data_IF_633687066048
#
_entry.id   IF_633687066048
#
_cell.length_a   1.000
_cell.length_b   1.000
_cell.length_c   1.000
_cell.angle_alpha   90.00
_cell.angle_beta   90.00
_cell.angle_gamma   90.00
#
_symmetry.space_group_name_H-M   'P 1'
#
loop_
_entity.id
_entity.type
_entity.pdbx_description
1 polymer ?
#
# COMPACT_ATOMS: atom_id res chain seq x y z
N UNK A 1 22.19 -29.49 43.89
CA UNK A 1 22.10 -29.38 42.55
C UNK A 1 22.17 -28.29 41.68
N UNK A 2 22.48 -28.95 40.49
CA UNK A 2 22.98 -28.24 39.03
C UNK A 2 22.36 -27.45 38.22
N UNK A 3 22.74 -26.42 38.05
CA UNK A 3 21.81 -25.52 36.87
C UNK A 3 21.91 -25.46 35.62
N UNK A 4 21.81 -27.22 35.39
CA UNK A 4 22.26 -27.08 33.86
C UNK A 4 21.61 -28.27 33.15
N UNK A 5 20.15 -28.24 33.49
CA UNK A 5 19.27 -29.65 32.95
C UNK A 5 17.77 -28.49 32.26
N UNK A 6 18.00 -27.90 31.57
CA UNK A 6 16.70 -27.01 30.74
C UNK A 6 16.72 -28.67 29.46
N UNK A 7 15.32 -29.08 29.21
CA UNK A 7 15.15 -29.89 28.34
C UNK A 7 15.31 -29.37 26.89
N UNK A 8 16.17 -29.61 26.16
CA UNK A 8 16.16 -29.49 24.45
C UNK A 8 14.87 -30.19 24.21
N UNK A 9 14.29 -29.33 23.22
CA UNK A 9 12.76 -29.96 22.45
C UNK A 9 13.79 -30.15 21.22
N UNK A 10 13.98 -31.70 21.32
CA UNK A 10 14.51 -32.44 19.69
C UNK A 10 13.60 -32.00 18.73
N UNK A 11 14.11 -30.87 17.52
CA UNK A 11 13.31 -31.32 16.59
C UNK A 11 14.17 -32.37 15.91
N UNK A 12 14.10 -33.06 15.93
CA UNK A 12 14.89 -34.19 15.61
C UNK A 12 13.97 -35.52 14.60
N UNK A 13 13.46 -35.87 13.24
CA UNK A 13 12.86 -37.16 13.22
C UNK A 13 11.70 -37.46 13.28
N UNK A 14 10.78 -36.48 12.57
CA UNK A 14 9.84 -37.60 11.48
C UNK A 14 9.46 -36.95 9.76
N UNK A 15 10.38 -37.70 9.03
CA UNK A 15 11.00 -37.38 7.71
C UNK A 15 9.08 -38.07 7.02
N UNK A 16 8.45 -37.81 7.33
CA UNK A 16 7.37 -37.62 6.49
C UNK A 16 7.07 -36.87 5.63
N UNK A 17 6.91 -36.60 4.27
CA UNK A 17 6.59 -35.81 3.82
C UNK A 17 5.44 -35.06 3.87
N UNK A 18 5.42 -33.97 4.41
CA UNK A 18 4.46 -32.87 5.09
C UNK A 18 4.00 -32.23 3.68
N UNK A 19 2.83 -32.32 3.12
CA UNK A 19 2.15 -32.19 1.84
C UNK A 19 2.55 -29.90 2.05
N UNK A 20 3.43 -29.67 1.12
CA UNK A 20 3.56 -28.06 0.94
C UNK A 20 2.32 -27.21 0.79
N UNK A 21 1.84 -26.67 2.14
CA UNK A 21 0.87 -25.65 1.79
C UNK A 21 1.32 -24.86 1.10
N UNK A 22 0.58 -24.03 0.42
CA UNK A 22 0.32 -22.45 -0.10
C UNK A 22 -0.78 -21.60 0.51
N UNK A 23 -0.04 -20.76 1.32
CA UNK A 23 -1.05 -19.97 1.94
C UNK A 23 -1.22 -19.00 0.65
N UNK A 24 -2.55 -19.25 0.28
CA UNK A 24 -3.38 -17.88 -0.24
C UNK A 24 -2.50 -18.08 -2.11
N UNK A 25 -2.01 -19.33 -2.17
CA UNK A 25 -1.30 -19.46 -3.31
C UNK A 25 -0.30 -18.73 -3.62
N UNK A 26 0.10 -17.84 -2.96
CA UNK A 26 1.76 -17.08 -3.24
C UNK A 26 2.29 -17.39 -1.93
N UNK A 27 2.91 -18.42 -1.23
CA UNK A 27 3.93 -18.89 0.01
C UNK A 27 4.12 -20.17 -0.29
N UNK A 28 4.78 -20.67 -0.95
CA UNK A 28 5.58 -21.88 -0.35
C UNK A 28 5.65 -22.33 1.15
N UNK A 29 4.69 -22.76 2.54
CA UNK A 29 5.09 -22.87 3.46
C UNK A 29 5.53 -24.19 3.47
N UNK A 30 6.21 -24.81 4.58
CA UNK A 30 6.67 -26.14 5.05
C UNK A 30 6.06 -26.31 6.89
N UNK A 31 6.06 -24.82 7.34
CA UNK A 31 5.73 -25.24 8.54
C UNK A 31 5.37 -23.67 9.26
N UNK A 32 4.11 -23.96 9.92
CA UNK A 32 3.48 -22.61 10.59
C UNK A 32 3.67 -22.39 11.62
N UNK A 33 4.14 -21.18 12.55
CA UNK A 33 4.67 -20.77 13.63
C UNK A 33 3.90 -19.73 14.15
N UNK A 34 2.98 -20.07 15.34
CA UNK A 34 2.43 -18.61 15.52
C UNK A 34 3.00 -17.97 16.91
N UNK A 35 2.93 -17.13 16.99
CA UNK A 35 3.77 -16.09 18.11
C UNK A 35 3.17 -15.46 18.82
N UNK A 36 3.07 -15.36 20.23
CA UNK A 36 2.33 -14.38 21.23
C UNK A 36 3.32 -13.20 22.16
N UNK A 37 4.69 -13.46 22.02
CA UNK A 37 5.38 -12.91 22.76
C UNK A 37 6.57 -12.64 21.32
N UNK A 38 7.00 -11.24 21.98
CA UNK A 38 8.15 -10.88 21.01
C UNK A 38 9.53 -11.13 21.03
N UNK A 39 9.78 -12.04 22.24
CA UNK A 39 10.84 -12.88 22.41
C UNK A 39 11.07 -14.33 21.71
N UNK A 40 9.84 -14.95 21.76
CA UNK A 40 9.49 -15.95 20.54
C UNK A 40 9.95 -15.46 19.33
N UNK A 41 9.92 -14.61 18.45
CA UNK A 41 9.86 -14.10 17.09
C UNK A 41 11.58 -13.80 17.06
N UNK A 42 12.54 -13.63 17.89
CA UNK A 42 13.51 -13.92 18.00
C UNK A 42 14.08 -15.00 18.26
N UNK A 43 14.29 -16.19 18.59
CA UNK A 43 14.01 -17.27 18.61
C UNK A 43 13.80 -18.11 17.51
N UNK A 44 12.63 -18.03 17.06
CA UNK A 44 12.28 -18.59 15.76
C UNK A 44 13.24 -18.10 14.85
N UNK A 45 13.69 -17.02 14.68
CA UNK A 45 14.80 -16.06 13.31
C UNK A 45 15.62 -16.72 13.57
N UNK A 46 16.62 -16.56 14.38
CA UNK A 46 17.69 -16.88 15.35
C UNK A 46 18.00 -18.74 14.76
N UNK A 47 16.82 -19.27 14.88
CA UNK A 47 17.00 -21.05 14.55
C UNK A 47 16.62 -20.92 13.20
N UNK A 48 16.14 -20.45 12.11
CA UNK A 48 16.24 -20.54 10.99
C UNK A 48 16.98 -20.00 10.33
N UNK A 49 18.28 -18.77 10.98
CA UNK A 49 19.38 -18.32 10.42
C UNK A 49 20.39 -19.40 10.38
N UNK A 50 20.45 -20.46 11.58
CA UNK A 50 21.41 -21.35 12.11
C UNK A 50 21.28 -22.47 10.61
N UNK A 51 19.97 -22.98 10.71
CA UNK A 51 19.28 -23.50 9.31
C UNK A 51 19.51 -23.01 8.18
N UNK A 52 19.33 -21.38 7.64
CA UNK A 52 19.08 -20.80 6.34
C UNK A 52 17.64 -21.20 5.99
N UNK A 53 16.67 -21.08 6.28
CA UNK A 53 15.70 -21.88 6.53
C UNK A 53 14.65 -19.98 6.14
N UNK A 54 14.24 -19.86 5.01
CA UNK A 54 13.34 -19.30 5.14
C UNK A 54 12.52 -18.63 5.95
N UNK A 55 12.27 -17.27 6.37
CA UNK A 55 11.02 -16.94 7.23
C UNK A 55 10.01 -15.93 6.30
N UNK A 56 8.99 -16.14 6.61
CA UNK A 56 8.10 -15.23 5.94
C UNK A 56 7.08 -14.72 7.05
N UNK A 57 7.16 -13.37 7.76
CA UNK A 57 6.88 -13.07 8.60
C UNK A 57 5.18 -12.31 8.14
N UNK A 58 4.14 -12.71 8.72
CA UNK A 58 2.69 -12.66 8.67
C UNK A 58 1.63 -11.92 9.36
N UNK A 59 1.42 -10.96 9.14
CA UNK A 59 0.32 -10.24 10.17
C UNK A 59 -1.32 -10.62 9.72
N UNK A 60 -1.96 -10.11 9.24
CA UNK A 60 -3.43 -10.52 9.08
C UNK A 60 -3.36 -11.05 7.36
N UNK A 61 -2.28 -11.24 6.78
CA UNK A 61 -2.43 -11.74 5.01
C UNK A 61 -2.86 -11.12 4.45
N UNK A 62 -3.76 -9.39 4.58
CA UNK A 62 -4.13 -9.27 3.67
C UNK A 62 -3.22 -8.59 2.14
N UNK A 63 -1.60 -8.65 2.27
CA UNK A 63 -0.80 -8.30 0.97
C UNK A 63 -0.26 -9.41 0.93
N UNK A 64 -0.34 -10.62 0.94
CA UNK A 64 0.55 -11.52 0.36
C UNK A 64 0.72 -11.71 -1.29
N UNK A 65 0.59 -11.23 -1.79
CA UNK A 65 0.21 -10.86 -3.52
C UNK A 65 0.97 -10.14 -3.42
N UNK A 66 1.40 -8.78 -2.73
CA UNK A 66 2.44 -7.77 -3.50
C UNK A 66 3.77 -7.97 -3.14
N UNK A 67 4.47 -8.00 -3.91
CA UNK A 67 6.02 -8.12 -4.22
C UNK A 67 6.49 -9.15 -5.01
N UNK A 68 7.80 -9.32 -5.75
CA UNK A 68 8.33 -10.65 -6.03
C UNK A 68 7.73 -12.06 -5.56
N UNK A 69 7.53 -12.96 -6.77
CA UNK A 69 7.16 -14.06 -6.38
C UNK A 69 8.62 -14.85 -5.66
N UNK A 70 7.70 -15.95 -4.19
CA UNK A 70 8.60 -16.62 -3.44
C UNK A 70 8.42 -18.05 -4.01
N UNK A 71 9.65 -18.40 -4.38
CA UNK A 71 10.02 -19.79 -4.76
C UNK A 71 10.75 -20.80 -3.43
N UNK A 72 11.35 -20.55 -2.69
CA UNK A 72 11.86 -21.45 -1.14
C UNK A 72 11.00 -21.48 0.04
N UNK A 73 10.86 -22.87 -0.10
CA UNK A 73 9.86 -23.12 1.19
C UNK A 73 10.03 -22.50 2.13
N UNK A 74 9.57 -22.49 3.19
CA UNK A 74 9.79 -21.99 4.30
C UNK A 74 9.07 -21.94 5.71
N UNK A 75 9.40 -21.21 6.64
CA UNK A 75 8.40 -20.98 7.59
C UNK A 75 7.51 -19.61 7.61
N UNK A 76 6.35 -20.13 7.50
CA UNK A 76 5.30 -18.93 8.18
C UNK A 76 5.22 -18.36 9.36
N UNK A 77 5.89 -17.56 9.95
CA UNK A 77 6.10 -16.64 11.07
C UNK A 77 4.58 -15.98 11.24
N UNK A 78 3.60 -16.55 12.01
CA UNK A 78 2.25 -15.67 12.03
C UNK A 78 2.66 -14.41 13.41
N UNK A 79 2.80 -13.43 13.00
CA UNK A 79 2.85 -12.45 13.96
C UNK A 79 1.55 -11.61 14.65
N UNK A 80 -0.13 -12.26 14.01
CA UNK A 80 -1.16 -11.56 14.92
C UNK A 80 -1.22 -11.50 15.74
N UNK A 81 -0.61 -12.65 16.91
CA UNK A 81 -1.03 -12.52 17.87
C UNK A 81 -0.32 -11.75 18.81
N UNK A 82 0.88 -10.73 18.33
CA UNK A 82 1.33 -9.51 19.11
C UNK A 82 0.35 -8.24 19.17
N UNK A 83 -0.68 -8.38 19.77
CA UNK A 83 -1.78 -7.26 19.51
C UNK A 83 -1.63 -6.54 21.14
N UNK A 84 -0.14 -6.31 22.18
CA UNK A 84 -0.66 -5.23 22.98
C UNK A 84 -0.59 -3.79 22.85
N UNK A 85 -1.15 -3.06 23.42
CA UNK A 85 -1.07 -1.27 23.83
C UNK A 85 0.14 -1.43 24.91
N UNK A 86 0.99 -1.16 24.14
CA UNK A 86 2.49 -0.70 24.99
C UNK A 86 2.47 0.24 25.59
N UNK A 87 2.00 1.43 24.96
CA UNK A 87 2.01 3.47 25.56
C UNK A 87 1.12 3.70 24.58
N UNK A 88 0.50 4.70 25.43
CA UNK A 88 -0.38 5.76 25.12
C UNK A 88 -0.69 7.32 25.70
N UNK A 89 0.89 8.38 25.37
CA UNK A 89 0.60 9.47 26.02
C UNK A 89 -0.52 10.66 24.72
N UNK A 90 -1.74 10.57 24.65
CA UNK A 90 -2.47 10.83 24.05
C UNK A 90 -2.31 12.31 23.61
N UNK A 91 -1.90 13.25 24.87
CA UNK A 91 -1.22 14.50 24.92
C UNK A 91 -0.19 14.52 23.96
N UNK A 92 0.71 13.81 23.80
CA UNK A 92 1.64 13.78 23.21
C UNK A 92 1.65 13.68 21.17
N UNK A 93 0.48 13.28 20.97
CA UNK A 93 -0.14 12.46 20.10
C UNK A 93 0.74 11.00 19.27
N UNK A 94 1.40 10.54 20.05
CA UNK A 94 1.76 9.10 19.80
C UNK A 94 1.50 8.12 20.05
N UNK A 95 1.36 7.00 19.90
CA UNK A 95 0.75 5.30 20.24
C UNK A 95 1.90 4.58 20.11
N UNK A 96 2.25 3.86 21.07
CA UNK A 96 2.95 2.43 20.68
C UNK A 96 2.35 1.36 21.11
N UNK A 97 2.13 0.49 19.83
CA UNK A 97 1.34 -0.78 19.94
C UNK A 97 2.56 -2.19 19.18
N UNK A 98 2.24 -3.33 19.32
CA UNK A 98 2.78 -4.48 18.91
C UNK A 98 2.44 -4.59 17.60
N UNK A 99 3.78 -4.94 17.17
CA UNK A 99 3.17 -4.99 14.93
C UNK A 99 2.09 -5.87 14.42
N UNK A 100 1.69 -6.82 15.33
CA UNK A 100 0.22 -7.42 15.12
C UNK A 100 -1.17 -6.92 15.52
N UNK A 101 -0.99 -5.95 15.89
CA UNK A 101 -2.43 -5.18 16.02
C UNK A 101 -2.53 -4.90 15.19
N UNK A 102 -4.53 -5.07 14.77
CA UNK A 102 -5.26 -5.25 13.52
C UNK A 102 -5.76 -3.65 13.70
N UNK A 103 -4.65 -2.88 12.40
CA UNK A 103 -5.49 -1.17 12.26
C UNK A 103 -6.90 -0.71 12.85
N UNK A 104 -7.94 -1.61 12.65
CA UNK A 104 -9.10 -1.25 13.33
C UNK A 104 -8.98 -1.23 14.93
N UNK A 105 -8.75 -2.00 15.63
CA UNK A 105 -8.39 -2.13 16.54
C UNK A 105 -7.62 -0.54 17.18
N UNK A 106 -6.73 -0.33 16.67
CA UNK A 106 -5.88 0.72 16.86
C UNK A 106 -6.86 2.01 16.45
N UNK A 107 -7.67 2.37 15.71
CA UNK A 107 -8.87 3.14 15.33
C UNK A 107 -9.70 3.37 15.96
N UNK A 108 -10.03 2.02 16.68
CA UNK A 108 -11.04 2.05 17.75
C UNK A 108 -10.92 2.73 19.09
N UNK A 109 -9.37 2.33 19.86
CA UNK A 109 -8.68 3.02 21.02
C UNK A 109 -8.50 4.76 20.84
N UNK A 110 -7.51 4.75 19.05
CA UNK A 110 -7.79 6.15 19.09
C UNK A 110 -8.41 7.31 19.19
N UNK A 111 -9.59 6.48 18.35
CA UNK A 111 -11.06 6.99 18.21
C UNK A 111 -11.45 7.57 20.40
N UNK A 112 -11.28 6.74 21.04
CA UNK A 112 -11.13 7.27 22.54
C UNK A 112 -10.83 8.40 23.31
N UNK A 113 -10.01 8.43 22.96
CA UNK A 113 -9.01 9.85 22.73
C UNK A 113 -9.47 11.39 21.65
N UNK A 114 -10.64 10.99 20.82
CA UNK A 114 -10.69 11.90 19.33
C UNK A 114 -9.87 11.99 18.64
N UNK A 115 -9.12 10.85 18.43
CA UNK A 115 -7.53 10.71 17.44
C UNK A 115 -7.76 10.08 16.79
N UNK A 116 -7.14 9.45 15.52
CA UNK A 116 -6.86 8.58 14.74
C UNK A 116 -5.40 8.85 14.03
N UNK A 117 -5.67 7.88 13.33
CA UNK A 117 -4.45 7.56 12.14
C UNK A 117 -4.81 7.72 10.64
N UNK A 118 -4.66 8.83 9.98
CA UNK A 118 -4.81 9.31 8.75
C UNK A 118 -5.11 8.52 7.60
N UNK A 119 -4.06 7.65 7.65
CA UNK A 119 -3.57 6.58 6.13
C UNK A 119 -3.85 5.42 6.50
N UNK A 120 -4.54 4.97 7.77
CA UNK A 120 -5.02 4.08 8.21
C UNK A 120 -6.17 3.60 8.13
N UNK A 121 -7.44 5.13 8.11
CA UNK A 121 -8.99 5.15 8.20
C UNK A 121 -9.53 3.67 7.64
N UNK A 122 -9.38 3.30 6.95
CA UNK A 122 -10.41 2.51 6.12
C UNK A 122 -9.66 1.23 4.88
N UNK A 123 -8.39 0.70 5.74
CA UNK A 123 -8.05 -0.38 5.70
C UNK A 123 -8.52 -1.91 5.57
N UNK A 124 -8.51 -2.89 4.66
CA UNK A 124 -9.01 -4.02 5.48
C UNK A 124 -9.09 -4.63 7.05
N UNK A 125 -9.92 -5.23 7.31
CA UNK A 125 -10.46 -5.76 8.68
C UNK A 125 -9.11 -6.51 9.05
N UNK A 126 -8.23 -7.27 8.51
CA UNK A 126 -7.41 -7.95 8.87
C UNK A 126 -5.69 -7.44 8.88
N UNK A 127 -6.18 -6.06 7.80
CA UNK A 127 -5.06 -4.91 7.85
C UNK A 127 -3.93 -4.97 9.61
N UNK A 128 -2.97 -5.07 9.42
CA UNK A 128 -2.41 -5.56 10.47
C UNK A 128 -1.46 -3.93 10.78
N UNK A 129 -0.70 -3.46 12.05
CA UNK A 129 -0.14 -1.76 12.05
C UNK A 129 1.50 -2.48 11.47
N UNK A 130 1.56 -3.96 11.42
CA UNK A 130 3.43 -4.25 10.68
C UNK A 130 3.19 -4.32 9.59
N UNK A 131 1.53 -5.01 9.09
CA UNK A 131 1.80 -5.29 7.66
C UNK A 131 1.37 -3.56 6.78
N UNK A 132 0.96 -2.78 7.38
CA UNK A 132 1.02 -1.29 7.18
C UNK A 132 1.78 -0.86 6.63
N UNK A 133 3.10 -0.71 8.04
CA UNK A 133 4.32 0.09 7.83
C UNK A 133 4.97 -1.15 6.43
N UNK A 134 5.38 -2.37 6.76
CA UNK A 134 6.20 -3.66 6.01
C UNK A 134 5.48 -3.07 4.04
N UNK A 135 4.41 -2.87 4.04
CA UNK A 135 3.99 -2.69 2.38
C UNK A 135 3.86 -1.06 2.08
N UNK A 136 3.67 0.42 3.15
CA UNK A 136 3.92 1.39 2.83
C UNK A 136 3.34 2.25 1.56
N UNK A 137 1.58 0.95 1.49
CA UNK A 137 1.05 1.39 0.42
C UNK A 137 0.17 2.76 0.39
N UNK A 138 0.70 3.62 -0.68
CA UNK A 138 0.02 4.36 -0.95
C UNK A 138 -1.15 4.99 -0.54
N UNK A 139 -2.20 6.01 -0.32
CA UNK A 139 -3.02 6.43 0.04
C UNK A 139 -3.71 7.94 -0.51
N UNK A 140 -5.07 7.85 -0.84
CA UNK A 140 -5.96 9.19 -1.29
C UNK A 140 -5.23 10.66 -0.45
N UNK A 141 -5.07 9.63 1.07
CA UNK A 141 -4.61 11.53 2.08
C UNK A 141 -3.31 11.46 2.19
N UNK A 142 -2.31 10.59 1.87
CA UNK A 142 -0.56 10.80 1.44
C UNK A 142 -0.22 12.29 1.62
N UNK A 143 -1.50 13.02 0.76
CA UNK A 143 -0.61 14.57 0.23
C UNK A 143 -0.54 15.22 1.02
N UNK A 144 -1.80 15.36 1.73
CA UNK A 144 -2.06 16.19 2.94
C UNK A 144 -1.45 15.75 4.33
N UNK A 145 -1.76 14.38 4.71
CA UNK A 145 -1.19 14.21 5.93
C UNK A 145 0.05 13.67 6.02
N UNK A 146 0.41 13.13 4.81
CA UNK A 146 2.22 12.66 5.28
C UNK A 146 1.38 11.30 4.52
N UNK A 147 2.76 10.55 4.38
CA UNK A 147 2.89 8.95 4.29
C UNK A 147 2.86 7.74 5.26
N UNK A 148 3.08 6.85 5.12
CA UNK A 148 3.11 5.68 6.08
C UNK A 148 4.34 6.17 6.86
N UNK A 149 5.66 6.31 6.19
CA UNK A 149 7.12 6.70 6.57
C UNK A 149 7.10 8.07 7.42
N UNK A 150 5.86 8.97 7.64
CA UNK A 150 5.61 9.96 8.12
C UNK A 150 5.01 9.65 9.28
N UNK A 151 4.36 8.79 9.39
CA UNK A 151 3.84 8.75 10.83
C UNK A 151 4.40 7.65 11.59
N UNK A 152 6.05 6.99 11.15
CA UNK A 152 6.33 5.69 11.44
C UNK A 152 7.38 6.20 12.67
N UNK A 153 7.51 6.61 13.84
CA UNK A 153 8.25 7.48 14.60
C UNK A 153 9.65 6.59 15.34
N UNK A 154 9.72 5.31 15.62
CA UNK A 154 9.90 4.75 16.39
C UNK A 154 9.59 3.03 16.06
N UNK A 155 10.79 2.13 16.57
CA UNK A 155 10.16 0.76 16.42
C UNK A 155 11.25 -0.51 17.08
N UNK A 156 10.97 -1.17 17.77
CA UNK A 156 11.24 -2.36 18.11
C UNK A 156 11.51 -3.70 17.22
N UNK A 157 12.50 -4.14 16.60
CA UNK A 157 12.54 -5.52 15.49
C UNK A 157 13.90 -6.68 15.79
N UNK A 158 13.18 -7.25 14.89
CA UNK A 158 14.27 -8.40 15.13
C UNK A 158 14.88 -8.30 13.48
N UNK A 159 15.79 -8.30 13.45
CA UNK A 159 16.72 -8.99 12.19
C UNK A 159 17.18 -10.21 11.56
N UNK A 160 17.85 -10.40 10.75
CA UNK A 160 17.97 -11.83 9.91
C UNK A 160 19.17 -12.70 10.87
N UNK A 161 19.69 -12.21 12.13
CA UNK A 161 20.12 -12.83 12.87
C UNK A 161 19.57 -13.43 14.10
N UNK A 162 18.35 -12.56 14.38
CA UNK A 162 17.41 -13.14 15.53
C UNK A 162 17.50 -11.95 16.56
N UNK A 163 18.67 -10.80 16.57
CA UNK A 163 18.71 -10.24 16.75
C UNK A 163 17.85 -9.07 17.45
N UNK A 164 17.37 -8.37 18.14
CA UNK A 164 16.29 -7.30 18.84
C UNK A 164 16.87 -6.00 18.71
N UNK A 165 16.64 -5.04 17.67
CA UNK A 165 17.32 -3.67 18.05
C UNK A 165 16.19 -2.89 17.97
N UNK A 166 16.45 -1.62 18.19
CA UNK A 166 15.30 0.12 18.16
C UNK A 166 15.79 0.72 17.32
N UNK A 167 14.96 1.53 16.65
CA UNK A 167 15.49 3.21 15.80
C UNK A 167 14.57 3.75 16.23
N UNK A 168 14.55 4.95 15.86
CA UNK A 168 13.84 6.24 15.98
C UNK A 168 13.79 6.55 17.47
N UNK A 169 12.14 7.50 17.75
CA UNK A 169 12.33 7.82 19.12
C UNK A 169 10.62 7.79 19.40
N UNK A 170 10.34 7.86 20.13
CA UNK A 170 8.86 8.61 20.86
C UNK A 170 8.57 9.87 20.69
N UNK A 171 9.33 10.94 19.63
CA UNK A 171 9.31 12.24 19.69
C UNK A 171 9.41 12.87 18.59
N UNK A 172 8.64 13.34 18.03
CA UNK A 172 8.22 13.82 16.71
C UNK A 172 10.06 14.26 16.12
N UNK A 173 10.76 14.99 16.89
CA UNK A 173 11.94 15.48 15.96
C UNK A 173 13.24 14.31 17.22
N UNK A 174 13.30 13.83 16.12
CA UNK A 174 14.93 13.02 16.75
C UNK A 174 15.91 12.98 15.48
N UNK A 175 16.99 14.11 15.86
CA UNK A 175 18.18 14.86 15.30
C UNK A 175 19.58 14.06 14.93
N UNK A 176 19.43 13.46 15.46
CA UNK A 176 20.91 12.19 15.24
C UNK A 176 20.84 10.92 15.13
N UNK A 177 21.73 10.38 14.16
CA UNK A 177 21.20 9.22 13.64
C UNK A 177 20.62 9.04 12.20
N UNK A 178 20.84 7.85 11.72
CA UNK A 178 19.92 7.35 10.41
C UNK A 178 18.54 7.32 10.92
N UNK A 179 17.71 7.47 10.11
CA UNK A 179 16.36 7.48 10.10
C UNK A 179 15.73 6.06 9.78
N UNK A 180 15.94 5.06 10.48
CA UNK A 180 15.69 3.81 10.41
C UNK A 180 14.61 3.50 10.24
N UNK A 181 13.21 4.15 10.73
CA UNK A 181 11.77 3.75 10.44
C UNK A 181 11.42 4.17 8.87
N UNK A 182 11.93 4.97 8.63
CA UNK A 182 11.52 5.53 7.31
C UNK A 182 12.85 4.15 6.23
N UNK A 183 13.87 3.39 6.84
CA UNK A 183 14.42 2.13 5.89
C UNK A 183 13.67 1.65 6.03
N UNK A 184 12.82 0.88 6.91
CA UNK A 184 12.08 -0.20 7.24
C UNK A 184 10.50 0.25 6.84
N UNK A 185 10.01 1.25 6.27
CA UNK A 185 8.79 1.44 5.69
C UNK A 185 8.65 1.04 3.84
N UNK A 186 8.21 -0.05 3.63
CA UNK A 186 7.83 -0.59 2.82
C UNK A 186 8.80 -1.58 2.23
N UNK A 187 9.40 -2.27 3.68
CA UNK A 187 10.36 -3.40 3.09
C UNK A 187 9.89 -4.40 3.19
N UNK A 188 8.73 -4.55 3.15
CA UNK A 188 8.46 -6.22 3.04
C UNK A 188 8.57 -7.10 4.17
N UNK A 189 9.00 -6.67 4.64
CA UNK A 189 9.51 -7.67 6.14
C UNK A 189 10.81 -8.14 5.43
N UNK A 190 11.67 -7.81 4.42
CA UNK A 190 12.78 -8.35 4.16
C UNK A 190 13.92 -7.56 4.69
N UNK A 191 14.22 -7.19 5.54
CA UNK A 191 15.33 -6.26 6.51
C UNK A 191 15.30 -6.54 7.66
N UNK A 192 13.96 -6.32 8.27
CA UNK A 192 13.61 -6.73 9.73
C UNK A 192 12.14 -7.39 10.06
N UNK A 193 11.94 -8.23 11.37
CA UNK A 193 10.73 -8.15 11.27
C UNK A 193 10.14 -7.53 12.20
N UNK A 194 8.97 -6.54 12.59
CA UNK A 194 8.35 -5.29 13.27
C UNK A 194 7.98 -6.19 14.54
N UNK A 195 8.20 -5.63 16.11
CA UNK A 195 7.46 -6.90 17.01
C UNK A 195 6.81 -5.14 18.01
N UNK A 196 7.25 -4.07 17.85
CA UNK A 196 6.69 -2.51 18.35
C UNK A 196 6.70 -1.86 17.34
N UNK A 197 6.15 -0.80 17.49
CA UNK A 197 5.73 0.39 16.19
C UNK A 197 5.43 1.54 17.23
N UNK A 198 6.08 2.90 17.67
CA UNK A 198 5.72 3.75 17.66
C UNK A 198 5.06 4.75 16.57
N UNK A 199 3.62 5.25 16.48
CA UNK A 199 3.36 6.31 15.54
C UNK A 199 2.64 7.40 15.92
N UNK A 200 3.20 8.75 14.97
CA UNK A 200 2.58 9.41 15.35
C UNK A 200 1.05 9.16 15.00
N UNK A 201 0.09 10.00 15.66
CA UNK A 201 -1.31 10.03 15.23
C UNK A 201 -1.82 11.53 14.97
N UNK A 202 -2.99 11.90 14.65
CA UNK A 202 -3.48 13.20 14.47
C UNK A 202 -5.33 13.55 15.51
N UNK A 203 -5.32 14.27 15.97
CA UNK A 203 -6.88 14.51 16.38
C UNK A 203 -7.79 14.73 14.83
N UNK A 204 -8.77 13.87 15.18
CA UNK A 204 -9.80 13.24 14.28
C UNK A 204 -10.23 14.87 13.83
N UNK A 205 -10.88 14.96 12.73
CA UNK A 205 -11.40 16.30 11.60
C UNK A 205 -12.53 16.12 12.38
N UNK A 206 -13.07 17.67 12.80
CA UNK A 206 -14.67 17.50 12.96
C UNK A 206 -15.57 17.41 12.10
N UNK A 207 -14.88 18.06 10.36
CA UNK A 207 -16.02 17.23 9.36
C UNK A 207 -15.02 17.05 8.69
N UNK A 208 -16.19 16.60 7.30
CA UNK A 208 -15.49 15.72 6.14
C UNK A 208 -16.74 15.66 4.75
N UNK A 209 -16.10 16.74 3.46
CA UNK A 209 -16.69 16.34 2.72
C UNK A 209 -15.90 16.11 1.20
N UNK A 210 -17.12 16.17 0.20
CA UNK A 210 -16.51 15.82 -1.18
C UNK A 210 -16.95 17.11 -2.12
N UNK A 211 -16.13 17.20 -3.16
CA UNK A 211 -16.45 18.29 -4.19
C UNK A 211 -16.46 16.96 -5.21
N UNK A 212 -17.11 16.88 -6.07
CA UNK A 212 -16.74 16.14 -7.37
C UNK A 212 -17.21 16.99 -8.80
N UNK A 213 -16.33 16.68 -9.30
CA UNK A 213 -16.31 17.08 -10.21
C UNK A 213 -16.21 16.60 -11.98
N UNK A 214 -17.30 16.50 -12.53
CA UNK A 214 -17.63 15.96 -13.57
C UNK A 214 -16.74 16.65 -14.80
N UNK A 215 -15.81 16.10 -15.35
CA UNK A 215 -14.38 16.66 -16.26
C UNK A 215 -14.98 15.83 -17.83
N UNK A 216 -14.95 16.31 -19.29
CA UNK A 216 -14.92 15.37 -20.07
C UNK A 216 -13.72 15.07 -20.70
N UNK A 217 -12.72 15.70 -20.07
CA UNK A 217 -11.46 15.25 -20.77
C UNK A 217 -10.31 15.19 -19.64
N UNK A 218 -8.92 14.68 -19.99
CA UNK A 218 -8.04 15.30 -19.29
C UNK A 218 -7.51 16.92 -19.08
N UNK A 219 -7.66 17.58 -20.35
CA UNK A 219 -6.82 18.80 -20.44
C UNK A 219 -7.91 19.54 -19.55
N UNK A 220 -8.99 19.72 -19.63
CA UNK A 220 -10.24 19.70 -18.14
C UNK A 220 -9.56 19.68 -17.09
N UNK A 221 -9.52 18.57 -16.56
CA UNK A 221 -9.01 17.99 -15.29
C UNK A 221 -7.44 18.74 -14.94
N UNK A 222 -6.26 18.99 -16.30
CA UNK A 222 -5.02 19.59 -15.81
C UNK A 222 -5.86 21.03 -15.38
N UNK A 223 -6.72 21.54 -16.49
CA UNK A 223 -6.63 23.25 -16.13
C UNK A 223 -7.41 23.14 -14.81
N UNK A 224 -8.29 22.51 -14.15
CA UNK A 224 -8.71 22.20 -12.42
C UNK A 224 -7.21 22.52 -11.79
N UNK A 225 -6.41 21.26 -11.79
CA UNK A 225 -5.51 21.44 -11.09
C UNK A 225 -4.54 22.50 -10.92
N UNK A 226 -4.10 23.14 -11.99
CA UNK A 226 -3.45 24.47 -12.45
C UNK A 226 -4.00 25.81 -11.96
N UNK A 227 -5.61 25.44 -11.90
CA UNK A 227 -6.03 27.00 -10.92
C UNK A 227 -6.75 26.61 -9.58
N UNK A 228 -6.27 25.41 -9.28
CA UNK A 228 -6.74 25.62 -7.67
C UNK A 228 -5.12 25.74 -6.83
N UNK A 229 -4.00 24.95 -8.04
CA UNK A 229 -2.48 24.99 -7.17
C UNK A 229 -2.55 26.27 -6.51
N UNK A 230 -2.50 27.68 -6.75
CA UNK A 230 -2.12 28.65 -6.67
C UNK A 230 -3.17 29.25 -5.06
N UNK A 231 -3.87 28.23 -4.74
CA UNK A 231 -4.87 28.62 -3.79
C UNK A 231 -4.01 27.78 -2.67
N UNK A 232 -3.07 26.87 -2.76
CA UNK A 232 -2.97 26.29 -1.55
C UNK A 232 -3.88 25.80 -0.48
N UNK A 233 -5.01 25.41 -1.01
CA UNK A 233 -6.28 24.76 -0.35
C UNK A 233 -5.54 23.65 0.30
N UNK A 234 -6.30 23.34 1.72
CA UNK A 234 -5.77 22.04 2.49
C UNK A 234 -6.88 21.11 2.54
N UNK A 235 -6.41 20.37 0.97
CA UNK A 235 -7.27 19.69 0.36
C UNK A 235 -7.04 18.24 1.13
N UNK A 236 -7.73 17.56 2.11
CA UNK A 236 -7.06 16.19 2.31
C UNK A 236 -7.03 15.09 1.05
N UNK A 237 -7.85 15.33 0.03
CA UNK A 237 -7.31 14.68 -1.36
C UNK A 237 -7.57 15.28 -2.39
N UNK A 238 -6.74 14.75 -3.65
CA UNK A 238 -7.28 15.74 -4.67
C UNK A 238 -6.73 14.68 -5.93
N UNK A 239 -8.15 13.66 -6.17
CA UNK A 239 -7.90 12.88 -7.08
C UNK A 239 -8.36 12.48 -8.27
N UNK A 240 -7.79 12.07 -9.64
CA UNK A 240 -8.35 11.95 -10.80
C UNK A 240 -8.84 10.40 -11.00
N UNK A 241 -10.18 10.43 -11.07
CA UNK A 241 -10.81 8.82 -11.80
C UNK A 241 -11.41 9.25 -12.70
N UNK A 242 -11.30 7.28 -13.25
CA UNK A 242 -11.80 7.24 -14.38
C UNK A 242 -12.11 5.37 -14.62
N UNK A 243 -13.10 5.49 -15.48
CA UNK A 243 -13.57 3.87 -14.93
C UNK A 243 -15.12 3.63 -14.36
N UNK A 244 -15.78 2.45 -14.86
CA UNK A 244 -17.35 2.50 -14.85
C UNK A 244 -17.65 2.29 -13.32
N UNK A 245 -16.73 1.75 -12.40
CA UNK A 245 -16.89 1.65 -11.01
C UNK A 245 -17.50 2.74 -10.17
N UNK A 246 -16.73 4.51 -10.81
CA UNK A 246 -16.94 5.77 -10.29
C UNK A 246 -18.32 5.32 -10.28
N UNK A 247 -19.20 5.39 -11.09
CA UNK A 247 -20.38 5.51 -11.01
C UNK A 247 -21.77 5.33 -9.80
N UNK A 248 -21.05 4.22 -9.69
CA UNK A 248 -21.78 3.53 -8.14
C UNK A 248 -21.28 4.13 -7.21
N UNK A 249 -20.20 4.62 -6.95
CA UNK A 249 -19.77 4.96 -5.21
C UNK A 249 -20.73 5.59 -4.84
N UNK A 250 -21.18 6.74 -5.25
CA UNK A 250 -21.82 7.54 -4.13
C UNK A 250 -22.91 8.62 -5.70
N UNK A 251 -24.30 8.90 -5.57
CA UNK A 251 -24.95 9.63 -6.86
C UNK A 251 -24.41 10.79 -7.17
N UNK A 252 -23.32 11.25 -6.49
CA UNK A 252 -22.60 12.66 -6.92
C UNK A 252 -21.64 12.17 -8.04
N UNK A 253 -21.27 10.92 -8.36
CA UNK A 253 -20.64 10.50 -9.43
C UNK A 253 -21.34 10.42 -10.69
N UNK A 254 -22.74 9.87 -10.63
CA UNK A 254 -23.69 9.80 -11.64
C UNK A 254 -24.20 10.94 -12.47
N UNK A 255 -24.52 11.70 -11.13
CA UNK A 255 -24.82 13.20 -11.25
C UNK A 255 -24.06 13.86 -12.01
N UNK A 256 -22.55 14.08 -11.84
CA UNK A 256 -21.79 14.46 -12.44
C UNK A 256 -21.26 14.01 -13.66
N UNK A 257 -21.31 12.99 -13.99
CA UNK A 257 -20.99 12.68 -15.11
C UNK A 257 -21.27 13.15 -16.60
N UNK A 258 -20.57 13.74 -17.26
CA UNK A 258 -20.69 14.28 -18.69
C UNK A 258 -21.09 13.36 -20.08
N UNK A 259 -20.05 12.39 -20.18
CA UNK A 259 -20.01 11.21 -21.18
C UNK A 259 -19.67 9.64 -20.58
N UNK A 260 -19.67 8.77 -21.46
CA UNK A 260 -18.78 7.52 -21.09
C UNK A 260 -17.53 7.46 -20.21
N UNK A 261 -17.08 8.07 -21.27
CA UNK A 261 -15.62 8.39 -21.36
C UNK A 261 -14.72 9.20 -20.13
N UNK A 262 -15.79 9.85 -19.49
CA UNK A 262 -15.55 11.09 -18.94
C UNK A 262 -14.90 11.19 -17.57
N UNK A 263 -13.92 11.72 -16.84
CA UNK A 263 -13.29 11.66 -15.59
C UNK A 263 -13.97 12.29 -14.29
N UNK A 264 -13.71 11.71 -13.59
CA UNK A 264 -14.17 12.75 -11.86
C UNK A 264 -12.95 13.34 -11.84
N UNK A 265 -13.00 14.42 -11.16
CA UNK A 265 -12.20 15.11 -10.31
C UNK A 265 -12.33 15.33 -8.84
N UNK A 266 -12.28 14.31 -7.95
CA UNK A 266 -12.80 14.46 -6.69
C UNK A 266 -11.54 14.49 -5.78
N UNK A 267 -11.93 16.01 -5.17
CA UNK A 267 -11.90 16.85 -3.65
C UNK A 267 -12.10 16.50 -2.75
N UNK A 268 -11.20 15.55 -1.72
CA UNK A 268 -11.98 15.65 -0.01
C UNK A 268 -11.28 16.69 0.68
N UNK A 269 -12.21 16.99 1.69
CA UNK A 269 -12.12 18.06 2.29
C UNK A 269 -12.44 17.52 3.96
N UNK A 270 -11.34 17.90 5.02
CA UNK A 270 -11.10 17.72 6.09
C UNK A 270 -10.34 19.16 7.57
N UNK A 271 -11.35 19.07 7.81
CA UNK A 271 -11.26 20.20 9.41
C UNK A 271 -12.29 20.93 10.02
N UNK A 272 -12.24 21.75 10.34
CA UNK A 272 -13.37 22.71 10.88
C UNK A 272 -14.58 22.83 9.59
N UNK A 273 -15.69 22.96 10.23
CA UNK A 273 -16.91 22.95 9.12
C UNK A 273 -16.63 24.46 8.37
N UNK A 274 -16.77 25.63 9.07
CA UNK A 274 -16.42 26.82 8.62
C UNK A 274 -14.79 26.59 7.50
N UNK A 275 -14.15 26.57 7.93
CA UNK A 275 -12.77 25.87 6.97
C UNK A 275 -13.67 25.52 5.38
N UNK A 276 -14.13 24.19 5.55
CA UNK A 276 -14.64 23.06 4.36
C UNK A 276 -15.63 24.33 3.60
N UNK A 277 -16.30 25.04 4.58
CA UNK A 277 -17.42 25.45 3.42
C UNK A 277 -16.62 27.15 2.73
N UNK A 278 -15.60 27.42 3.10
CA UNK A 278 -14.62 28.69 2.98
C UNK A 278 -14.11 27.89 1.37
N UNK A 279 -13.21 26.43 1.61
CA UNK A 279 -12.52 26.16 0.87
C UNK A 279 -13.64 25.66 -0.53
N UNK A 280 -14.68 25.07 -0.35
CA UNK A 280 -15.66 24.71 -1.32
C UNK A 280 -16.12 25.90 -1.87
N UNK A 281 -16.43 27.13 -1.20
CA UNK A 281 -16.79 28.11 -1.86
C UNK A 281 -15.52 29.06 -2.65
N UNK A 282 -13.81 28.76 -2.68
CA UNK A 282 -13.25 29.05 -2.86
C UNK A 282 -12.83 27.79 -4.46
N UNK A 283 -12.89 27.42 -4.40
CA UNK A 283 -13.10 25.79 -5.16
C UNK A 283 -14.26 26.34 -6.41
N UNK A 284 -15.48 26.80 -6.02
CA UNK A 284 -16.47 27.46 -6.80
C UNK A 284 -16.39 28.49 -7.75
N UNK A 285 -16.00 29.33 -6.71
CA UNK A 285 -15.38 30.79 -7.29
C UNK A 285 -14.75 30.42 -8.82
N UNK A 286 -13.26 29.42 -8.28
CA UNK A 286 -12.26 29.38 -9.10
C UNK A 286 -12.62 28.48 -10.72
N UNK A 287 -13.23 27.21 -9.98
CA UNK A 287 -13.60 25.99 -11.08
C UNK A 287 -14.95 27.00 -12.25
N UNK A 288 -15.71 27.84 -11.41
CA UNK A 288 -16.89 28.38 -12.15
C UNK A 288 -17.29 29.03 -13.44
N UNK A 289 -16.39 29.45 -13.87
CA UNK A 289 -15.94 30.42 -15.18
C UNK A 289 -15.75 29.16 -15.69
N UNK A 290 -15.45 27.75 -15.70
CA UNK A 290 -15.40 26.80 -16.55
C UNK A 290 -16.56 25.89 -17.08
N UNK A 291 -16.62 26.72 -18.69
CA UNK A 291 -17.83 25.93 -19.31
C UNK A 291 -17.53 24.48 -19.00
N UNK A 292 -18.72 23.88 -19.54
CA UNK A 292 -19.05 22.33 -19.43
C UNK A 292 -18.45 21.66 -18.45
N UNK A 293 -18.46 21.84 -16.62
CA UNK A 293 -18.23 21.38 -15.80
C UNK A 293 -19.29 21.29 -14.96
N UNK A 294 -20.09 19.96 -14.36
CA UNK A 294 -20.77 19.67 -13.52
C UNK A 294 -19.99 19.50 -12.27
N UNK A 295 -20.77 19.90 -10.89
CA UNK A 295 -20.34 20.00 -9.68
C UNK A 295 -21.33 19.27 -9.22
N UNK A 296 -21.14 18.47 -8.09
CA UNK A 296 -22.05 17.91 -7.62
C UNK A 296 -20.92 17.70 -5.55
N UNK A 297 -22.02 17.99 -4.84
CA UNK A 297 -21.67 17.54 -3.34
C UNK A 297 -21.81 16.83 -2.60
N UNK A 298 -20.93 16.02 -1.86
CA UNK A 298 -21.08 14.70 -0.83
C UNK A 298 -21.01 15.38 0.41
N UNK A 299 -22.23 15.65 1.11
CA UNK A 299 -22.31 15.99 2.27
C UNK A 299 -21.62 15.04 3.65
N UNK A 300 -21.48 15.02 5.06
CA UNK A 300 -20.64 15.19 5.78
C UNK A 300 -21.23 13.68 6.19
N UNK A 301 -21.99 13.49 6.27
CA UNK A 301 -23.14 12.32 6.48
C UNK A 301 -23.05 10.84 5.76
N UNK A 302 -22.45 11.54 4.24
CA UNK A 302 -22.00 10.35 3.78
C UNK A 302 -20.55 10.15 3.05
N UNK A 303 -20.06 10.71 3.20
CA UNK A 303 -18.34 11.23 2.95
C UNK A 303 -17.44 9.57 3.54
N UNK A 304 -18.23 8.95 4.57
CA UNK A 304 -17.44 7.52 5.28
C UNK A 304 -17.40 6.71 3.60
N UNK A 305 -18.81 6.67 3.61
CA UNK A 305 -18.43 6.02 1.69
C UNK A 305 -17.66 6.15 0.75
N UNK A 306 -17.84 6.80 -0.10
CA UNK A 306 -16.85 7.81 -0.41
C UNK A 306 -15.03 7.84 -0.22
N UNK A 307 -14.97 7.90 1.27
CA UNK A 307 -13.48 7.67 1.53
C UNK A 307 -13.23 6.13 1.57
N UNK A 308 -13.95 4.99 2.16
CA UNK A 308 -13.38 3.99 2.30
C UNK A 308 -13.53 3.56 0.72
N UNK A 309 -14.15 3.90 -0.23
CA UNK A 309 -14.24 3.24 -2.22
C UNK A 309 -12.74 4.01 -2.35
N UNK A 310 -12.33 5.35 -1.97
CA UNK A 310 -11.17 5.76 -2.19
C UNK A 310 -9.91 5.16 -2.08
N UNK A 311 -10.28 4.70 -0.41
CA UNK A 311 -8.94 3.79 0.09
C UNK A 311 -8.82 2.45 -0.42
N UNK A 312 -10.00 1.70 -0.47
CA UNK A 312 -10.57 0.64 -0.69
C UNK A 312 -9.64 0.20 -2.30
N UNK A 313 -9.81 1.29 -3.57
CA UNK A 313 -9.59 1.01 -4.93
C UNK A 313 -8.26 0.54 -5.05
N UNK A 314 -7.05 0.15 -4.29
CA UNK A 314 -5.91 -0.81 -4.54
C UNK A 314 -6.32 -1.92 -3.63
N UNK A 315 -7.05 -1.87 -3.08
CA UNK A 315 -7.05 -3.39 -1.60
C UNK A 315 -7.41 -4.57 -2.13
N UNK A 316 -7.72 -5.31 -1.36
CA UNK A 316 -8.12 -6.81 -1.32
C UNK A 316 -9.64 -6.92 -2.58
N UNK A 317 -10.91 -6.25 -1.40
CA UNK A 317 -12.26 -6.00 -1.60
C UNK A 317 -12.26 -5.09 -2.85
N UNK A 318 -11.58 -4.82 -3.57
CA UNK A 318 -11.95 -3.55 -4.85
C UNK A 318 -12.78 -4.45 -5.70
N UNK A 319 -12.61 -5.56 -6.09
CA UNK A 319 -13.73 -6.45 -7.09
C UNK A 319 -15.10 -6.94 -6.10
N UNK A 320 -15.50 -6.81 -5.13
CA UNK A 320 -15.96 -6.85 -4.66
C UNK A 320 -17.07 -5.62 -4.39
N UNK A 321 -17.00 -4.82 -4.15
CA UNK A 321 -17.79 -3.44 -4.76
C UNK A 321 -18.96 -3.78 -5.23
N UNK A 322 -20.44 -2.29 -5.18
CA UNK A 322 -21.65 -3.42 -5.13
C UNK A 322 -21.50 -3.72 -6.60
N UNK A 323 -21.79 -4.27 -7.31
CA UNK A 323 -22.24 -4.48 -9.05
C UNK A 323 -21.00 -5.33 -9.01
N UNK A 324 -19.89 -6.24 -8.28
CA UNK A 324 -18.79 -7.21 -8.50
C UNK A 324 -18.24 -7.35 -10.06
N UNK A 325 -17.29 -7.74 -10.06
CA UNK A 325 -16.83 -8.02 -11.33
C UNK A 325 -17.02 -9.64 -10.61
N UNK A 326 -18.12 -9.98 -10.85
CA UNK A 326 -18.42 -11.54 -11.72
C UNK A 326 -18.05 -11.16 -12.98
N UNK A 327 -17.07 -12.53 -13.45
CA UNK A 327 -16.80 -12.54 -15.00
C UNK A 327 -18.24 -13.00 -15.35
N UNK A 328 -19.04 -11.65 -15.84
CA UNK A 328 -20.44 -12.61 -16.34
C UNK A 328 -20.94 -11.32 -17.17
N UNK A 329 -21.25 -11.08 -18.35
CA UNK A 329 -22.72 -10.30 -18.77
C UNK A 329 -23.04 -8.98 -18.47
N UNK A 330 -22.25 -7.98 -19.38
CA UNK A 330 -23.02 -6.94 -20.06
C UNK A 330 -22.17 -5.60 -19.35
N UNK A 331 -21.37 -5.34 -20.21
CA UNK A 331 -20.05 -4.37 -20.50
C UNK A 331 -19.74 -4.52 -21.62
N UNK A 332 -19.48 -3.45 -22.98
CA UNK A 332 -19.01 -3.41 -24.44
C UNK A 332 -17.85 -4.14 -24.34
N UNK A 333 -17.52 -5.25 -24.65
CA UNK A 333 -16.41 -5.81 -24.96
C UNK A 333 -14.60 -5.61 -24.11
N UNK A 334 -15.39 -6.10 -22.97
CA UNK A 334 -14.50 -6.42 -21.76
C UNK A 334 -13.54 -7.57 -22.17
N UNK A 335 -12.33 -7.12 -22.21
CA UNK A 335 -11.43 -9.02 -22.38
C UNK A 335 -12.14 -10.14 -21.28
N UNK A 336 -11.97 -11.62 -21.85
CA UNK A 336 -11.98 -12.29 -21.03
C UNK A 336 -11.25 -12.42 -20.32
N UNK A 337 -10.93 -11.92 -18.80
CA UNK A 337 -9.47 -12.34 -18.22
C UNK A 337 -10.33 -12.19 -16.73
N UNK A 338 -8.79 -12.17 -15.97
CA UNK A 338 -8.58 -11.70 -14.67
C UNK A 338 -8.63 -10.43 -13.99
N UNK A 339 -8.62 -9.87 -13.17
CA UNK A 339 -8.54 -8.92 -12.59
C UNK A 339 -6.67 -8.63 -12.07
N UNK A 340 -5.80 -7.43 -12.88
CA UNK A 340 -4.93 -6.94 -12.17
C UNK A 340 -4.82 -5.47 -11.67
N UNK A 341 -3.66 -5.48 -10.45
CA UNK A 341 -3.86 -4.03 -10.46
C UNK A 341 -2.32 -4.05 -10.24
N UNK A 342 -2.21 -2.89 -11.39
CA UNK A 342 -0.79 -1.82 -11.49
C UNK A 342 -0.90 -0.54 -10.67
N UNK A 343 0.55 -0.37 -10.66
CA UNK A 343 0.93 0.99 -9.96
C UNK A 343 1.97 1.55 -11.24
N UNK A 344 1.10 2.69 -11.51
CA UNK A 344 2.29 3.49 -11.96
C UNK A 344 2.87 4.34 -11.27
N UNK A 345 4.19 4.79 -11.53
CA UNK A 345 4.90 6.26 -11.05
C UNK A 345 5.70 6.75 -11.94
N UNK A 346 4.93 7.98 -11.97
CA UNK A 346 5.59 9.15 -12.93
C UNK A 346 5.74 10.18 -12.06
N UNK A 347 6.52 11.75 -12.50
CA UNK A 347 6.71 12.59 -12.11
C UNK A 347 5.31 13.17 -12.43
N UNK A 348 4.70 14.31 -11.07
CA UNK A 348 3.31 14.38 -10.92
C UNK A 348 2.87 15.26 -11.91
N UNK A 349 3.97 16.30 -12.60
CA UNK A 349 3.28 17.00 -14.16
C UNK A 349 2.93 15.60 -15.15
N UNK A 350 3.35 14.59 -15.22
CA UNK A 350 3.49 13.68 -16.11
C UNK A 350 1.66 12.39 -15.54
N UNK A 351 0.98 13.17 -14.66
CA UNK A 351 0.24 12.09 -14.28
C UNK A 351 -1.21 12.04 -15.19
N UNK A 352 -1.43 12.88 -15.99
CA UNK A 352 -2.52 12.90 -17.14
C UNK A 352 -1.95 12.25 -18.02
N UNK A 353 -0.80 12.91 -18.61
CA UNK A 353 -0.28 11.84 -19.64
C UNK A 353 -0.54 10.14 -19.93
N UNK A 354 -0.04 9.98 -18.37
CA UNK A 354 0.10 8.69 -18.00
C UNK A 354 -1.46 7.71 -18.23
N UNK A 355 -2.58 8.88 -17.37
CA UNK A 355 -3.93 8.70 -17.57
C UNK A 355 -4.18 7.96 -18.59
N UNK A 356 -3.93 9.14 -19.74
CA UNK A 356 -4.62 8.86 -21.20
C UNK A 356 -3.66 8.30 -21.69
N UNK A 357 -2.78 7.37 -21.54
CA UNK A 357 -2.11 6.24 -22.11
C UNK A 357 -2.48 5.44 -21.81
N UNK A 358 -2.97 4.95 -20.39
CA UNK A 358 -3.57 3.71 -19.73
C UNK A 358 -5.07 3.87 -20.35
N UNK A 359 -5.77 4.44 -20.67
CA UNK A 359 -6.69 4.39 -21.69
C UNK A 359 -6.73 3.82 -22.35
N UNK A 360 -6.14 3.76 -23.37
CA UNK A 360 -5.84 3.24 -24.88
C UNK A 360 -5.93 2.05 -24.94
N UNK A 361 -5.49 0.90 -23.83
CA UNK A 361 -5.50 -0.29 -23.59
C UNK A 361 -6.75 -0.92 -23.68
N UNK A 362 -7.19 -1.83 -24.29
CA UNK A 362 -8.38 -2.26 -24.06
C UNK A 362 -8.44 -2.96 -22.86
N UNK A 363 -7.42 -3.27 -22.40
CA UNK A 363 -7.65 -3.96 -20.79
C UNK A 363 -7.96 -3.12 -19.55
N UNK A 364 -8.11 -1.55 -20.19
CA UNK A 364 -8.42 -1.02 -19.39
C UNK A 364 -9.39 -0.96 -18.45
N UNK A 365 -9.83 -1.07 -17.38
CA UNK A 365 -11.02 -0.70 -16.12
C UNK A 365 -11.45 0.29 -15.81
N UNK A 366 -10.58 0.59 -14.47
CA UNK A 366 -10.43 1.72 -13.97
C UNK A 366 -9.43 2.09 -13.47
N UNK A 367 -9.39 3.77 -13.29
CA UNK A 367 -7.98 4.01 -12.53
C UNK A 367 -8.17 5.48 -11.23
N UNK A 368 -7.55 5.09 -10.53
CA UNK A 368 -7.32 6.61 -9.56
C UNK A 368 -6.20 6.80 -9.57
N UNK A 369 -5.74 8.37 -9.64
CA UNK A 369 -4.62 8.93 -9.52
C UNK A 369 -4.60 9.70 -8.05
N UNK A 370 -3.78 10.05 -7.39
CA UNK A 370 -2.77 10.49 -6.81
C UNK A 370 -2.12 11.70 -7.14
N UNK A 371 -2.31 12.63 -7.82
CA UNK A 371 -2.15 13.80 -8.99
C UNK A 371 -0.70 14.09 -8.02
N UNK A 372 -0.22 14.68 -7.03
CA UNK A 372 0.70 15.47 -6.30
C UNK A 372 1.64 14.37 -6.18
N UNK A 373 1.48 13.15 -5.57
CA UNK A 373 2.31 12.03 -5.81
C UNK A 373 3.17 11.58 -6.36
N UNK A 374 2.00 11.66 -7.91
CA UNK A 374 2.80 10.61 -9.20
C UNK A 374 2.42 9.31 -9.33
N UNK A 375 1.54 9.40 -8.26
CA UNK A 375 1.20 7.70 -8.43
C UNK A 375 -0.25 7.61 -9.43
N UNK A 376 -0.22 6.60 -10.25
CA UNK A 376 -1.68 6.02 -10.83
C UNK A 376 -1.73 4.47 -10.30
N UNK A 377 -2.95 4.27 -9.70
CA UNK A 377 -3.67 2.90 -9.29
C UNK A 377 -4.23 2.82 -10.83
N UNK A 378 -4.40 1.34 -11.49
CA UNK A 378 -5.08 0.78 -12.47
C UNK A 378 -5.34 -0.24 -12.60
N UNK A 379 -6.58 -1.09 -12.84
CA UNK A 379 -7.00 -1.86 -12.60
C UNK A 379 -7.09 -2.54 -14.46
N UNK A 380 -6.55 -3.46 -14.99
CA UNK A 380 -6.52 -4.14 -16.40
C UNK A 380 -7.52 -5.63 -15.92
N UNK A 381 -8.12 -5.64 -16.69
CA UNK A 381 -8.63 -6.85 -16.96
C UNK A 381 -7.88 -7.58 -18.19
N UNK A 382 -7.36 -8.83 -17.82
CA UNK A 382 -6.29 -9.40 -18.84
C UNK A 382 -5.97 -10.89 -18.33
N UNK A 383 -5.36 -11.83 -19.24
CA UNK A 383 -5.04 -12.94 -18.92
C UNK A 383 -3.17 -13.14 -19.10
N UNK A 384 -2.57 -13.90 -17.89
CA UNK A 384 -1.49 -14.22 -17.51
C UNK A 384 -0.62 -13.89 -19.17
N UNK A 385 -0.98 -15.02 -19.90
CA UNK A 385 0.11 -14.69 -21.38
C UNK A 385 -0.16 -13.31 -21.67
N UNK A 386 -1.04 -12.78 -22.44
CA UNK A 386 -1.27 -11.19 -22.67
C UNK A 386 -0.86 -10.40 -21.92
N UNK A 387 -0.70 -10.12 -20.32
CA UNK A 387 -0.17 -9.47 -19.52
C UNK A 387 1.07 -9.80 -20.12
N UNK A 388 2.05 -11.00 -19.94
CA UNK A 388 3.27 -11.08 -20.29
C UNK A 388 4.11 -10.39 -21.89
N UNK A 389 3.46 -10.73 -22.92
CA UNK A 389 4.11 -10.80 -23.83
C UNK A 389 3.56 -9.36 -24.08
N UNK A 390 2.02 -8.81 -23.93
CA UNK A 390 2.12 -7.72 -24.70
C UNK A 390 1.85 -6.45 -24.12
N UNK A 391 1.26 -6.51 -22.92
CA UNK A 391 0.85 -5.41 -22.09
C UNK A 391 1.84 -4.90 -21.35
N UNK A 392 2.35 -5.68 -20.34
CA UNK A 392 3.60 -5.01 -19.75
C UNK A 392 4.87 -4.53 -20.71
N UNK A 393 5.49 -5.08 -21.71
CA UNK A 393 6.18 -4.51 -22.89
C UNK A 393 5.77 -3.06 -22.95
N UNK A 394 4.70 -3.22 -23.24
CA UNK A 394 4.07 -1.78 -24.15
C UNK A 394 3.79 -1.26 -23.15
N UNK A 395 3.38 -1.41 -21.73
CA UNK A 395 3.00 0.01 -20.90
C UNK A 395 4.72 0.14 -20.23
N UNK A 396 5.65 -0.79 -20.13
CA UNK A 396 7.02 -0.26 -20.14
C UNK A 396 7.75 1.04 -21.47
N UNK A 397 7.29 0.17 -22.50
CA UNK A 397 8.32 1.25 -23.47
C UNK A 397 7.48 2.68 -23.21
N UNK A 398 6.11 2.77 -23.23
CA UNK A 398 5.71 3.96 -23.41
C UNK A 398 5.91 4.35 -22.26
N UNK A 399 5.64 4.12 -20.99
CA UNK A 399 5.75 4.91 -19.72
C UNK A 399 7.64 5.56 -19.34
N UNK A 400 8.22 4.73 -19.89
CA UNK A 400 9.92 5.27 -19.99
C UNK A 400 9.96 6.49 -20.51
N UNK A 401 8.96 7.08 -21.85
CA UNK A 401 9.08 7.73 -22.29
C UNK A 401 8.06 9.05 -21.48
N UNK A 402 8.11 8.67 -20.41
CA UNK A 402 7.47 9.93 -19.51
C UNK A 402 8.16 9.66 -18.14
N UNK A 403 9.28 9.07 -18.13
CA UNK A 403 10.36 8.92 -16.80
C UNK A 403 9.79 7.99 -15.98
N UNK A 404 8.62 7.21 -16.24
CA UNK A 404 8.18 6.40 -15.48
C UNK A 404 8.14 4.85 -15.05
N UNK A 405 7.62 4.15 -14.20
CA UNK A 405 7.68 2.85 -14.16
C UNK A 405 6.38 2.08 -13.90
N UNK A 406 6.15 1.16 -13.65
CA UNK A 406 5.14 -0.09 -13.87
C UNK A 406 5.07 -1.10 -12.95
N UNK A 407 4.52 -1.54 -11.94
CA UNK A 407 4.53 -2.33 -10.92
C UNK A 407 3.52 -3.00 -10.66
N UNK A 408 3.64 -4.15 -10.81
CA UNK A 408 2.51 -5.61 -10.80
C UNK A 408 1.89 -5.65 -9.08
N UNK A 409 0.80 -5.02 -8.74
CA UNK A 409 0.90 -4.86 -7.46
C UNK A 409 0.11 -5.80 -7.06
N UNK A 410 -0.69 -6.01 -7.39
CA UNK A 410 -2.20 -7.16 -7.57
C UNK A 410 -2.23 -8.42 -8.51
N UNK A 411 -1.70 -9.58 -8.20
CA UNK A 411 -2.69 -10.47 -9.38
C UNK A 411 -2.87 -11.71 -8.84
N UNK A 412 -3.55 -12.03 -9.41
CA UNK A 412 -4.65 -13.55 -9.51
C UNK A 412 -3.54 -15.10 -8.57
N UNK A 413 -3.71 -15.65 -7.97
CA UNK A 413 -2.67 -16.48 -7.23
C UNK A 413 -2.76 -17.03 -8.29
N UNK A 414 -1.67 -17.98 -8.36
CA UNK A 414 -1.40 -18.75 -9.31
C UNK A 414 -0.34 -18.04 -10.37
N UNK A 415 -0.43 -16.77 -11.05
CA UNK A 415 0.32 -16.52 -12.13
C UNK A 415 1.79 -16.65 -12.00
N UNK A 416 2.50 -16.76 -12.63
CA UNK A 416 3.89 -17.16 -12.99
C UNK A 416 4.45 -16.00 -13.24
N UNK A 417 4.16 -14.75 -12.50
CA UNK A 417 5.52 -13.51 -13.09
C UNK A 417 6.73 -13.39 -12.46
N UNK A 418 7.60 -13.29 -13.16
CA UNK A 418 8.75 -13.09 -12.76
C UNK A 418 9.23 -11.64 -12.42
N UNK A 419 10.18 -11.72 -10.80
CA UNK A 419 10.60 -10.72 -10.17
C UNK A 419 10.59 -9.03 -10.94
N UNK A 420 11.03 -9.18 -12.28
CA UNK A 420 11.06 -8.09 -13.13
C UNK A 420 10.03 -7.66 -13.72
N UNK A 421 9.16 -8.85 -14.18
CA UNK A 421 7.80 -8.85 -14.24
C UNK A 421 7.11 -7.81 -13.56
N UNK A 422 7.03 -8.29 -12.19
CA UNK A 422 6.36 -7.43 -11.14
C UNK A 422 6.94 -6.20 -10.90
N UNK A 423 8.16 -6.15 -10.60
CA UNK A 423 8.65 -4.77 -10.68
C UNK A 423 9.53 -3.84 -11.40
N UNK A 424 8.58 -4.08 -12.79
CA UNK A 424 8.97 -3.20 -13.99
C UNK A 424 10.27 -2.85 -13.96
N UNK A 425 11.31 -3.73 -14.31
CA UNK A 425 12.76 -4.14 -14.41
C UNK A 425 13.11 -4.65 -15.30
N UNK A 426 13.66 -3.84 -16.78
CA UNK A 426 13.50 -4.26 -18.33
C UNK A 426 15.12 -5.19 -17.71
N UNK A 427 15.84 -5.03 -16.97
CA UNK A 427 17.01 -6.00 -17.50
C UNK A 427 17.25 -6.31 -16.50
N UNK A 428 18.15 -8.06 -16.09
CA UNK A 428 18.06 -8.12 -14.94
C UNK A 428 19.47 -7.83 -14.18
N UNK A 429 19.43 -7.12 -13.43
CA UNK A 429 20.68 -6.71 -12.69
C UNK A 429 21.56 -8.01 -12.38
N UNK A 430 22.75 -7.68 -13.42
CA UNK A 430 24.12 -8.63 -13.23
C UNK A 430 24.71 -7.77 -12.14
N UNK A 431 24.97 -8.67 -10.82
CA UNK A 431 25.26 -8.51 -9.64
C UNK A 431 27.35 -8.18 -10.43
N UNK A 432 27.62 -8.54 -11.31
CA UNK A 432 29.45 -8.77 -11.62
C UNK A 432 29.29 -7.35 -12.53
N UNK A 433 27.97 -6.91 -12.68
CA UNK A 433 28.22 -5.48 -13.62
C UNK A 433 28.81 -3.88 -13.03
N UNK A 434 29.84 -3.37 -13.31
CA UNK A 434 30.04 -2.65 -12.70
C UNK A 434 29.89 -1.38 -12.96
N UNK A 435 28.59 -0.82 -14.12
CA UNK A 435 27.64 -0.20 -14.37
C UNK A 435 26.57 -0.09 -13.47
N UNK A 436 26.00 -1.22 -12.68
CA UNK A 436 25.15 -1.24 -12.02
C UNK A 436 24.87 -0.14 -11.37
N UNK A 437 23.58 0.25 -11.03
CA UNK A 437 23.24 1.72 -10.60
C UNK A 437 23.85 1.76 -9.02
N UNK A 438 23.84 2.54 -8.15
CA UNK A 438 24.68 2.55 -7.01
C UNK A 438 23.29 1.92 -6.04
N UNK A 439 22.06 2.53 -6.49
CA UNK A 439 21.16 2.18 -6.23
C UNK A 439 20.94 0.99 -5.23
N UNK A 440 21.18 0.36 -6.47
CA UNK A 440 21.12 -1.34 -6.27
C UNK A 440 22.16 -2.13 -5.20
N UNK A 441 23.20 -1.64 -5.46
CA UNK A 441 24.88 -1.90 -4.66
C UNK A 441 24.56 -1.92 -3.05
N UNK A 442 23.76 -0.45 -2.73
CA UNK A 442 23.35 0.39 -1.45
C UNK A 442 22.56 -0.90 -0.87
N UNK A 443 21.36 -1.19 -1.75
CA UNK A 443 20.26 -2.15 -1.69
C UNK A 443 20.83 -3.29 -0.52
N UNK A 444 21.52 -4.19 -1.64
CA UNK A 444 21.92 -5.20 -1.85
C UNK A 444 23.10 -5.28 -0.14
N UNK A 445 23.67 -4.21 -0.48
CA UNK A 445 24.72 -4.30 1.54
C UNK A 445 23.88 -3.85 2.55
N UNK A 446 22.92 -3.08 2.47
CA UNK A 446 21.75 -3.26 3.37
C UNK A 446 21.13 -4.49 3.76
N UNK A 447 20.51 -5.04 2.59
CA UNK A 447 20.02 -6.50 3.05
C UNK A 447 21.19 -7.27 3.78
N UNK A 448 22.26 -7.68 3.47
CA UNK A 448 23.54 -8.43 3.74
C UNK A 448 23.62 -7.77 5.26
N UNK A 449 23.76 -6.57 5.55
CA UNK A 449 23.77 -6.15 7.32
C UNK A 449 22.82 -6.61 7.84
N UNK A 450 21.49 -6.41 7.44
CA UNK A 450 20.36 -6.74 8.23
C UNK A 450 20.10 -8.40 8.00
N UNK A 451 20.40 -9.02 7.31
CA UNK A 451 19.89 -10.25 6.97
C UNK A 451 21.06 -11.07 6.42
N UNK A 452 22.29 -11.21 6.93
CA UNK A 452 23.16 -11.67 6.43
C UNK A 452 23.26 -13.43 5.48
N UNK A 453 22.17 -14.35 6.50
CA UNK A 453 21.69 -15.79 5.82
C UNK A 453 20.79 -15.41 4.70
N UNK A 454 19.77 -14.28 4.15
CA UNK A 454 19.03 -14.22 3.21
C UNK A 454 17.84 -14.94 3.75
N UNK A 455 17.40 -15.26 4.65
CA UNK A 455 16.19 -15.50 5.33
C UNK A 455 14.91 -14.98 5.18
N UNK A 456 15.04 -13.19 5.62
CA UNK A 456 13.72 -13.02 5.61
C UNK A 456 13.43 -12.53 4.69
N UNK A 457 11.92 -12.83 4.40
CA UNK A 457 10.76 -13.19 2.94
C UNK A 457 11.82 -12.83 1.74
N UNK A 458 12.46 -13.95 1.35
CA UNK A 458 13.39 -13.81 0.17
C UNK A 458 12.74 -13.96 -1.00
N UNK A 459 12.63 -13.33 -2.21
CA UNK A 459 12.77 -12.70 -3.40
C UNK A 459 11.48 -11.81 -3.33
N UNK A 460 11.20 -11.26 -1.99
CA UNK A 460 9.79 -10.05 -2.37
C UNK A 460 10.47 -8.63 -2.90
N UNK A 461 11.70 -8.28 -2.88
CA UNK A 461 12.05 -7.37 -2.98
C UNK A 461 12.63 -7.57 -4.43
N UNK A 462 13.36 -6.28 -4.87
CA UNK A 462 13.92 -6.76 -6.55
C UNK A 462 15.68 -6.38 -6.35
N UNK A 463 16.01 -6.87 -5.30
CA UNK A 463 17.31 -6.88 -4.86
C UNK A 463 18.00 -8.52 -4.56
#
# INVERSE_FOLDING_TARGET
MDPRECPNPDFASDAGFRKMQHINGFLPIEEKIEVSEPAEVARVVADCARHRKPVYPIGGGSRLGYGGPVTQPGVALQLAGLQELVDYPSRDLTITVEAGMPLKRLQEILGGENQWLPGAASWSERMTVGGWIATAWPGPRDAHYGSVADFFLGFRAVDGRGEVFSGGSRVVKNAAGYNLPRLLAGSLGSLAILLEVTLMVRPRPESSAFLILGVPNLERAQEIFRALGPLQLQMAAAELLAGPVWRSVHPAFSQTQLAEDAFWVALGLEGWQEEIKEIEEQVLRRVGSCRDLKVGKVPPAETPGVWRTLESFSGEDFPNLPGGISAGKGGRGLSQGEAVLLQIRVLPGKVSEACNLLRRYPEFYALQAHGARGIVWVWMITEEAKLRSELLPGLWKDLQKLGGNVIVARRPPGWQLSRNEIWGILEEPNPADPTRPVRWQLMARLKAEFDPASILNPGRLPW
#
